data_IF_937999655742
#
_entry.id   IF_937999655742
#
_cell.length_a   1.000
_cell.length_b   1.000
_cell.length_c   1.000
_cell.angle_alpha   90.00
_cell.angle_beta   90.00
_cell.angle_gamma   90.00
#
_symmetry.space_group_name_H-M   'P 1'
#
loop_
_entity.id
_entity.type
_entity.pdbx_description
1 polymer ?
#
# COMPACT_ATOMS: atom_id res chain seq x y z
N UNK A 1 -39.25 -40.79 -8.05
CA UNK A 1 -39.70 -40.74 -9.00
C UNK A 1 -40.39 -39.36 -9.02
N UNK A 2 -40.39 -38.45 -9.63
CA UNK A 2 -40.05 -38.39 -11.00
C UNK A 2 -39.64 -36.76 -11.63
N UNK A 3 -38.06 -36.85 -12.46
CA UNK A 3 -37.70 -35.71 -12.95
C UNK A 3 -38.68 -35.01 -13.83
N UNK A 4 -38.69 -33.86 -14.02
CA UNK A 4 -39.42 -33.20 -14.66
C UNK A 4 -38.18 -31.91 -15.56
N UNK A 5 -37.30 -32.35 -16.59
CA UNK A 5 -36.76 -31.65 -17.50
C UNK A 5 -37.76 -30.85 -18.68
N UNK A 6 -37.46 -29.88 -18.76
CA UNK A 6 -37.84 -28.61 -20.03
C UNK A 6 -36.91 -27.48 -20.10
N UNK A 7 -36.28 -26.74 -21.05
CA UNK A 7 -35.69 -27.18 -22.51
C UNK A 7 -35.10 -26.29 -23.23
N UNK A 8 -34.23 -26.26 -23.78
CA UNK A 8 -33.01 -25.68 -23.85
C UNK A 8 -33.68 -25.53 -25.58
N UNK A 9 -34.53 -24.19 -26.01
CA UNK A 9 -34.37 -24.32 -27.96
C UNK A 9 -33.39 -23.14 -28.08
N UNK A 10 -32.73 -23.81 -29.05
CA UNK A 10 -31.67 -22.68 -29.99
C UNK A 10 -32.61 -22.27 -31.10
N UNK A 11 -31.52 -21.32 -31.93
CA UNK A 11 -31.48 -21.20 -33.27
C UNK A 11 -31.34 -19.83 -34.00
N UNK A 12 -30.21 -19.59 -34.21
CA UNK A 12 -29.63 -19.60 -35.77
C UNK A 12 -29.74 -18.43 -36.38
N UNK A 13 -28.72 -17.78 -36.79
CA UNK A 13 -27.90 -18.06 -37.59
C UNK A 13 -26.88 -16.39 -38.44
N UNK A 14 -25.43 -16.94 -38.54
CA UNK A 14 -25.35 -15.71 -39.60
C UNK A 14 -25.79 -14.74 -40.35
N UNK A 15 -24.31 -13.88 -40.27
CA UNK A 15 -23.65 -13.05 -41.51
C UNK A 15 -22.65 -12.56 -41.53
N UNK A 16 -21.29 -12.93 -42.50
CA UNK A 16 -20.07 -13.03 -42.97
C UNK A 16 -19.93 -11.42 -42.85
N UNK A 17 -18.26 -11.35 -42.84
CA UNK A 17 -17.53 -10.72 -44.13
C UNK A 17 -17.24 -9.73 -44.13
N UNK A 18 -16.18 -9.36 -43.74
CA UNK A 18 -15.03 -8.25 -44.30
C UNK A 18 -13.83 -8.09 -43.90
N UNK A 19 -12.86 -8.18 -44.63
CA UNK A 19 -11.31 -7.26 -44.18
C UNK A 19 -11.63 -6.44 -44.48
N UNK A 20 -10.88 -5.24 -44.47
CA UNK A 20 -10.21 -3.94 -45.05
C UNK A 20 -9.54 -3.26 -44.10
N UNK A 21 -8.00 -3.33 -44.81
CA UNK A 21 -6.62 -2.24 -44.17
C UNK A 21 -7.38 -1.13 -44.86
N UNK A 22 -7.45 -0.11 -44.04
CA UNK A 22 -7.03 1.36 -44.56
C UNK A 22 -6.80 2.25 -43.10
N UNK A 23 -5.23 2.60 -43.32
CA UNK A 23 -4.72 3.60 -42.71
C UNK A 23 -5.04 4.98 -43.08
N UNK A 24 -5.72 5.79 -42.05
CA UNK A 24 -6.01 7.47 -42.17
C UNK A 24 -5.26 7.89 -40.65
N UNK A 25 -4.45 8.57 -40.30
CA UNK A 25 -4.12 9.45 -40.14
C UNK A 25 -5.02 10.34 -39.42
N UNK A 26 -5.78 10.61 -38.64
CA UNK A 26 -6.02 12.01 -37.78
C UNK A 26 -6.28 12.51 -36.21
N UNK A 27 -5.51 13.68 -36.24
CA UNK A 27 -5.55 13.80 -34.63
C UNK A 27 -6.90 13.92 -33.92
N UNK A 28 -7.12 12.93 -33.05
CA UNK A 28 -7.71 13.21 -31.89
C UNK A 28 -6.88 13.33 -30.78
N UNK A 29 -7.10 15.11 -30.93
CA UNK A 29 -6.35 15.65 -29.24
C UNK A 29 -7.25 14.75 -28.36
N UNK A 30 -6.87 13.55 -27.67
CA UNK A 30 -7.32 13.19 -26.50
C UNK A 30 -6.22 13.95 -25.52
N UNK A 31 -6.78 15.08 -25.00
CA UNK A 31 -6.70 15.72 -23.79
C UNK A 31 -6.75 14.57 -22.56
N UNK A 32 -5.73 13.56 -22.41
CA UNK A 32 -5.17 12.63 -21.20
C UNK A 32 -4.55 13.73 -20.25
N UNK A 33 -6.08 14.63 -19.48
CA UNK A 33 -5.73 15.30 -18.63
C UNK A 33 -5.10 14.70 -17.08
N UNK A 34 -4.31 13.56 -17.03
CA UNK A 34 -3.47 13.27 -15.62
C UNK A 34 -2.11 14.68 -15.63
N UNK A 35 -2.84 15.55 -15.39
CA UNK A 35 -1.63 16.80 -14.57
C UNK A 35 -0.52 15.82 -14.43
N UNK A 36 0.51 15.68 -14.99
CA UNK A 36 2.08 15.52 -14.42
C UNK A 36 2.22 15.85 -13.27
N UNK A 37 1.78 15.13 -12.63
CA UNK A 37 2.11 14.89 -10.77
C UNK A 37 4.05 14.61 -11.12
N UNK A 38 4.95 15.65 -11.31
CA UNK A 38 6.05 15.81 -11.24
C UNK A 38 6.53 15.41 -9.59
N UNK A 39 7.10 14.04 -9.60
CA UNK A 39 7.18 13.16 -8.26
C UNK A 39 8.81 13.72 -7.74
N UNK A 40 9.21 14.95 -8.41
CA UNK A 40 10.41 15.55 -7.89
C UNK A 40 10.27 16.31 -6.85
N UNK A 41 9.01 16.84 -6.48
CA UNK A 41 8.81 17.05 -5.42
C UNK A 41 9.20 17.15 -3.88
N UNK A 42 8.83 15.61 -3.43
CA UNK A 42 9.02 14.78 -2.45
C UNK A 42 11.22 15.07 -1.89
N UNK A 43 11.89 15.92 -2.94
CA UNK A 43 13.09 15.93 -2.60
C UNK A 43 13.23 17.42 -2.20
N UNK A 44 12.18 18.27 -1.15
CA UNK A 44 12.85 19.36 -1.12
C UNK A 44 13.31 19.18 0.14
N UNK A 45 13.83 19.95 0.33
CA UNK A 45 14.69 20.84 2.09
C UNK A 45 13.61 21.07 2.86
N UNK A 46 12.49 21.64 2.79
CA UNK A 46 11.59 22.30 3.31
C UNK A 46 10.50 21.37 3.55
N UNK A 47 10.31 20.96 5.36
CA UNK A 47 9.55 19.99 5.32
C UNK A 47 8.15 20.46 5.68
N UNK A 48 7.39 21.69 4.61
CA UNK A 48 6.09 22.31 4.08
C UNK A 48 6.30 21.96 3.40
N UNK A 49 7.35 21.95 2.00
CA UNK A 49 6.45 21.51 1.23
C UNK A 49 6.50 20.17 0.65
N UNK A 50 7.40 19.63 1.50
CA UNK A 50 7.03 17.99 1.35
C UNK A 50 5.84 17.48 1.94
N UNK A 51 5.42 18.48 3.16
CA UNK A 51 3.98 17.93 3.38
C UNK A 51 2.74 18.81 2.78
N UNK A 52 3.00 19.34 1.73
CA UNK A 52 2.18 19.61 0.91
C UNK A 52 2.27 18.44 -0.31
N UNK A 53 3.49 18.39 -0.56
CA UNK A 53 3.51 17.35 -1.70
C UNK A 53 2.89 16.29 -1.24
N UNK A 54 3.09 15.98 -0.10
CA UNK A 54 2.26 14.44 0.07
C UNK A 54 1.13 14.30 0.46
N UNK A 55 0.93 15.28 0.38
CA UNK A 55 -0.91 15.80 0.30
C UNK A 55 -1.52 15.42 -0.18
N UNK A 56 -0.60 15.98 -1.74
CA UNK A 56 -1.21 16.04 -3.03
C UNK A 56 -0.90 14.30 -3.57
N UNK A 57 -0.14 14.08 -3.43
CA UNK A 57 1.12 12.28 -3.90
C UNK A 57 -0.71 11.29 -3.44
N UNK A 58 -1.25 11.69 -2.05
CA UNK A 58 -2.08 10.77 -1.34
C UNK A 58 -3.16 11.29 -1.86
N UNK A 59 -3.53 12.71 -1.98
CA UNK A 59 -4.49 12.87 -3.49
C UNK A 59 -4.88 11.76 -4.79
N UNK A 60 -3.74 11.67 -5.59
CA UNK A 60 -3.65 11.43 -6.67
C UNK A 60 -3.59 10.04 -6.58
N UNK A 61 -3.12 9.28 -5.37
CA UNK A 61 -2.93 7.45 -5.29
C UNK A 61 -4.44 6.93 -4.61
N UNK A 62 -5.56 7.55 -4.78
CA UNK A 62 -6.76 6.94 -4.58
C UNK A 62 -7.81 5.77 -4.81
N UNK A 63 -6.93 5.65 -5.83
CA UNK A 63 -7.86 4.72 -6.40
C UNK A 63 -6.39 3.49 -6.95
N UNK A 64 -7.28 2.08 -6.81
CA UNK A 64 -6.54 1.21 -7.30
C UNK A 64 -5.43 0.95 -8.23
N UNK A 65 -6.00 1.45 -9.55
CA UNK A 65 -5.74 1.89 -11.04
C UNK A 65 -4.37 2.59 -10.82
N UNK A 66 -4.51 3.67 -9.99
CA UNK A 66 -3.67 4.82 -9.88
C UNK A 66 -2.15 4.48 -8.72
N UNK A 67 -2.85 3.49 -7.63
CA UNK A 67 -2.01 3.08 -6.91
C UNK A 67 -0.85 1.99 -7.78
N UNK A 68 -1.27 1.23 -8.68
CA UNK A 68 -0.24 0.06 -9.22
C UNK A 68 0.41 0.85 -10.62
N UNK A 69 -0.55 1.87 -11.18
CA UNK A 69 0.46 2.81 -12.47
C UNK A 69 1.38 3.17 -11.56
N UNK A 70 1.29 3.84 -10.56
CA UNK A 70 2.52 4.48 -9.84
C UNK A 70 3.57 3.61 -9.05
N UNK A 71 2.83 2.35 -8.69
CA UNK A 71 4.37 1.66 -8.28
C UNK A 71 4.81 1.23 -9.58
N UNK A 72 4.52 0.59 -10.85
CA UNK A 72 4.72 -0.26 -12.05
C UNK A 72 5.80 0.81 -12.54
N UNK A 73 5.15 1.80 -12.92
CA UNK A 73 5.60 3.11 -13.87
C UNK A 73 6.92 3.93 -13.10
N UNK A 74 6.95 4.25 -11.90
CA UNK A 74 7.47 5.23 -11.15
C UNK A 74 8.25 4.45 -9.41
N UNK A 75 8.76 3.25 -9.81
CA UNK A 75 9.22 3.12 -8.76
C UNK A 75 10.17 3.27 -8.19
N UNK A 76 10.88 4.17 -8.30
CA UNK A 76 11.74 5.78 -7.96
C UNK A 76 11.41 6.46 -6.82
N UNK A 77 9.99 6.91 -7.44
CA UNK A 77 9.30 8.15 -6.51
C UNK A 77 9.07 6.93 -5.37
N UNK A 78 8.61 5.81 -5.60
CA UNK A 78 7.83 5.06 -4.27
C UNK A 78 9.19 4.94 -3.02
N UNK A 79 10.36 4.93 -3.36
CA UNK A 79 11.36 4.77 -2.72
C UNK A 79 11.50 6.19 -1.98
N UNK A 80 11.62 7.48 -2.54
CA UNK A 80 11.80 8.49 -2.49
C UNK A 80 10.28 8.79 -1.40
N UNK A 81 9.28 8.37 -1.31
CA UNK A 81 7.94 8.19 -0.44
C UNK A 81 8.90 7.66 0.92
N UNK A 82 9.10 6.20 0.43
CA UNK A 82 9.88 5.47 2.01
C UNK A 82 10.81 6.43 2.50
N UNK A 83 12.23 6.91 2.02
CA UNK A 83 12.63 7.92 2.50
C UNK A 83 11.79 9.12 3.22
N UNK A 84 10.90 9.80 2.87
CA UNK A 84 10.03 10.84 3.81
C UNK A 84 9.29 10.36 4.31
N UNK A 85 9.16 8.75 4.86
CA UNK A 85 8.55 8.14 5.84
C UNK A 85 9.61 7.62 6.65
N UNK A 86 10.95 7.69 6.60
CA UNK A 86 11.69 7.14 7.79
C UNK A 86 12.76 8.59 7.98
N UNK A 87 12.22 9.42 7.69
CA UNK A 87 12.71 11.12 7.64
C UNK A 87 11.68 11.77 8.85
N UNK A 88 10.70 11.37 8.69
CA UNK A 88 9.32 11.50 9.63
C UNK A 88 9.51 11.01 10.94
N UNK A 89 9.43 9.31 10.97
CA UNK A 89 9.66 8.64 11.96
C UNK A 89 10.85 9.33 12.72
N UNK A 90 12.12 9.63 12.14
CA UNK A 90 13.09 10.46 13.10
C UNK A 90 12.49 11.66 13.23
N UNK A 91 11.75 12.84 13.02
CA UNK A 91 11.71 14.02 13.51
C UNK A 91 9.92 13.99 14.39
N UNK A 92 9.21 13.09 14.00
CA UNK A 92 7.85 13.19 14.48
C UNK A 92 7.83 13.11 16.42
N UNK A 93 9.20 12.27 16.86
CA UNK A 93 9.06 12.41 18.41
C UNK A 93 8.92 13.61 19.03
N UNK A 94 7.82 14.38 19.45
CA UNK A 94 8.03 15.43 20.42
C UNK A 94 8.38 16.96 19.57
N UNK A 95 8.31 16.47 18.11
CA UNK A 95 8.49 17.52 17.42
C UNK A 95 6.77 18.11 17.19
N UNK A 96 6.62 19.58 16.89
CA UNK A 96 5.28 19.90 16.34
C UNK A 96 5.23 20.03 14.54
N UNK A 97 4.17 20.29 14.22
CA UNK A 97 3.84 19.82 12.78
C UNK A 97 5.26 21.06 12.04
N UNK A 98 5.70 20.21 11.09
CA UNK A 98 4.42 19.32 10.29
C UNK A 98 5.16 18.09 10.11
N UNK A 99 6.11 17.64 10.74
CA UNK A 99 6.68 15.91 10.70
C UNK A 99 5.15 15.13 11.30
N UNK A 100 4.67 15.25 11.68
CA UNK A 100 3.52 14.08 12.63
C UNK A 100 2.13 14.37 11.31
N UNK A 101 2.08 15.04 10.27
CA UNK A 101 1.47 15.18 9.20
C UNK A 101 2.36 14.17 8.42
N UNK A 102 3.17 14.72 7.64
CA UNK A 102 3.82 13.93 6.70
C UNK A 102 3.78 12.37 7.06
N UNK A 103 4.24 12.26 8.67
CA UNK A 103 4.49 10.49 8.56
C UNK A 103 3.43 9.99 8.55
N UNK A 104 1.81 10.76 8.82
CA UNK A 104 0.40 9.74 8.86
C UNK A 104 0.55 9.88 7.22
N UNK A 105 0.77 10.55 6.56
CA UNK A 105 0.49 10.77 5.07
C UNK A 105 1.58 9.84 3.87
N UNK A 106 2.67 9.87 4.46
CA UNK A 106 3.53 8.62 3.78
C UNK A 106 3.48 7.05 4.12
N UNK A 107 2.96 6.96 5.56
CA UNK A 107 2.17 5.82 6.33
C UNK A 107 0.99 5.38 5.36
N UNK A 108 0.28 6.39 4.73
CA UNK A 108 -0.80 5.98 3.89
C UNK A 108 -1.02 5.65 3.18
N UNK A 109 0.00 6.20 2.17
CA UNK A 109 0.80 5.82 0.61
C UNK A 109 1.03 4.54 0.68
N UNK A 110 2.28 4.46 1.48
CA UNK A 110 2.86 3.21 1.44
C UNK A 110 2.06 1.98 1.98
N UNK A 111 1.50 2.27 2.73
CA UNK A 111 -0.13 1.39 2.92
C UNK A 111 -0.95 1.17 1.89
N UNK A 112 -1.19 2.05 1.08
CA UNK A 112 -2.27 2.08 -0.22
C UNK A 112 -1.08 1.03 -1.34
N UNK A 113 0.15 1.00 -1.46
CA UNK A 113 0.74 0.71 -2.53
C UNK A 113 1.18 -0.58 -2.24
N UNK A 114 0.98 -1.42 -0.56
CA UNK A 114 1.44 -2.73 -0.27
C UNK A 114 0.12 -2.98 -0.77
N UNK A 115 -1.25 -2.72 -0.41
CA UNK A 115 -2.29 -3.16 -0.44
C UNK A 115 -2.29 -3.86 -1.92
N UNK A 116 -1.70 -3.23 -3.24
CA UNK A 116 -1.89 -3.17 -4.31
C UNK A 116 -1.04 -3.82 -5.24
N UNK A 117 0.23 -4.03 -4.37
CA UNK A 117 1.40 -4.20 -5.10
C UNK A 117 2.30 -5.32 -4.54
N UNK A 118 2.36 -6.54 -4.53
CA UNK A 118 3.29 -6.93 -3.45
C UNK A 118 5.08 -6.90 -3.81
N UNK A 119 4.95 -6.03 -5.05
CA UNK A 119 6.82 -5.46 -5.41
C UNK A 119 7.08 -4.07 -4.12
N UNK A 120 5.92 -3.80 -4.16
CA UNK A 120 5.72 -2.34 -2.86
C UNK A 120 6.44 -2.97 -1.33
N UNK A 121 5.58 -4.77 -1.47
CA UNK A 121 5.85 -5.14 -0.27
C UNK A 121 7.42 -5.64 0.28
N UNK A 122 7.72 -6.43 -0.68
CA UNK A 122 8.88 -6.72 -1.47
C UNK A 122 10.20 -5.79 -1.14
N UNK A 123 10.08 -4.67 -1.98
CA UNK A 123 10.81 -3.51 -1.33
C UNK A 123 10.76 -2.88 -0.28
N UNK A 124 10.02 -3.25 0.81
CA UNK A 124 9.76 -2.75 2.13
C UNK A 124 10.44 -3.89 3.23
N UNK A 125 11.09 -4.63 2.36
CA UNK A 125 11.71 -5.61 3.33
C UNK A 125 13.46 -5.27 3.46
N UNK A 126 13.86 -5.00 2.13
CA UNK A 126 15.33 -4.59 1.80
C UNK A 126 15.95 -3.84 3.04
N UNK A 127 16.48 -4.35 3.64
CA UNK A 127 17.95 -4.27 4.84
C UNK A 127 18.24 -2.78 4.46
N UNK A 128 18.21 -2.19 3.59
CA UNK A 128 18.06 -0.16 3.71
C UNK A 128 17.18 0.09 4.52
N UNK A 129 16.07 -0.33 4.44
CA UNK A 129 14.68 0.33 4.96
C UNK A 129 14.42 -0.76 6.19
N UNK A 130 14.85 -0.12 7.61
CA UNK A 130 14.56 -0.39 8.68
C UNK A 130 12.95 -0.56 9.22
N UNK A 131 12.28 -0.95 8.20
CA UNK A 131 10.66 -0.91 8.76
C UNK A 131 10.07 -1.65 10.01
N UNK A 132 11.07 -2.51 10.31
CA UNK A 132 10.53 -3.60 11.65
C UNK A 132 10.66 -2.33 12.93
N UNK A 133 12.03 -1.61 13.01
CA UNK A 133 12.48 -0.60 14.11
C UNK A 133 11.41 0.97 13.78
N UNK A 134 11.26 1.31 12.96
CA UNK A 134 10.40 2.22 12.83
C UNK A 134 9.34 2.24 13.31
N UNK A 135 8.47 0.87 12.61
CA UNK A 135 7.03 0.70 13.73
C UNK A 135 7.12 0.09 15.07
N UNK A 136 7.90 -0.62 15.99
CA UNK A 136 8.23 -0.38 16.94
C UNK A 136 8.22 0.70 17.60
N UNK A 137 8.70 1.84 17.32
CA UNK A 137 9.23 3.23 17.24
C UNK A 137 7.62 3.87 17.44
N UNK A 138 7.18 3.77 16.50
CA UNK A 138 5.78 4.22 16.66
C UNK A 138 4.67 3.33 17.46
N UNK A 139 4.86 2.44 17.83
CA UNK A 139 3.92 1.54 18.39
C UNK A 139 4.17 1.96 20.03
N UNK A 140 5.33 2.33 20.44
CA UNK A 140 5.63 2.71 21.59
C UNK A 140 5.82 4.03 22.14
N UNK A 141 5.93 5.01 20.91
CA UNK A 141 4.96 6.17 21.32
C UNK A 141 4.02 7.22 22.07
N UNK A 142 4.15 7.13 23.06
CA UNK A 142 2.89 7.95 23.65
C UNK A 142 2.27 9.15 23.16
N UNK A 143 3.29 9.87 22.21
CA UNK A 143 3.04 11.06 21.21
C UNK A 143 2.52 10.60 20.06
N UNK A 144 2.66 9.93 19.62
CA UNK A 144 2.62 9.94 18.54
C UNK A 144 0.85 9.18 18.57
N UNK A 145 0.00 9.52 17.47
CA UNK A 145 -1.37 9.72 17.14
C UNK A 145 -1.98 8.74 17.19
N UNK A 146 -3.13 7.90 17.97
CA UNK A 146 -3.48 6.48 17.43
C UNK A 146 -3.54 5.94 16.38
N UNK A 147 -4.55 7.32 15.47
CA UNK A 147 -4.48 7.13 13.84
C UNK A 147 -3.78 6.75 13.01
N UNK A 148 -2.39 7.38 13.78
CA UNK A 148 -1.49 6.85 12.95
C UNK A 148 -0.47 5.51 13.34
N UNK A 149 -1.29 5.32 14.60
CA UNK A 149 -0.75 3.69 14.84
C UNK A 149 -1.27 2.93 14.49
N UNK A 150 -2.78 3.25 14.36
CA UNK A 150 -3.74 2.56 13.12
C UNK A 150 -3.22 2.64 11.52
N UNK A 151 -3.03 3.59 11.46
CA UNK A 151 -2.41 3.50 9.59
C UNK A 151 -0.83 2.40 9.55
N UNK A 152 -0.31 3.00 10.46
CA UNK A 152 1.15 1.40 10.68
C UNK A 152 0.38 0.22 10.63
N UNK A 153 -0.06 -0.07 11.76
CA UNK A 153 -0.94 -1.56 11.95
C UNK A 153 -1.35 -1.85 10.80
N UNK A 154 -2.09 -0.80 10.17
CA UNK A 154 -2.25 -1.28 8.41
C UNK A 154 -1.20 -1.91 7.38
N UNK A 155 -0.43 -1.02 7.51
CA UNK A 155 0.77 -1.13 6.35
C UNK A 155 1.46 -2.79 7.23
N UNK A 156 1.52 -2.60 8.33
CA UNK A 156 1.99 -3.97 8.89
C UNK A 156 0.77 -5.61 8.22
N UNK A 157 -0.74 -5.09 8.67
CA UNK A 157 -1.37 -6.05 7.96
C UNK A 157 -0.98 -6.45 6.40
N UNK A 158 -0.71 -5.27 5.66
CA UNK A 158 -0.85 -5.63 4.09
C UNK A 158 0.57 -6.22 4.23
N UNK A 159 1.62 -5.73 4.61
CA UNK A 159 2.73 -6.64 4.28
C UNK A 159 2.72 -8.12 4.68
N UNK A 160 2.11 -8.58 5.30
CA UNK A 160 1.79 -10.12 5.77
C UNK A 160 0.59 -10.55 5.05
N UNK A 161 0.61 -10.17 4.30
CA UNK A 161 -0.91 -10.67 3.06
C UNK A 161 0.52 -11.72 1.85
N UNK A 162 1.59 -11.24 2.26
CA UNK A 162 2.44 -11.83 1.12
C UNK A 162 3.64 -12.39 2.26
N UNK A 163 4.29 -13.85 1.93
CA UNK A 163 4.90 -14.87 2.34
C UNK A 163 6.65 -14.25 2.95
N UNK A 164 7.37 -13.75 1.70
CA UNK A 164 8.18 -12.94 1.95
C UNK A 164 8.24 -11.49 2.77
N UNK A 165 7.25 -10.65 2.77
CA UNK A 165 7.09 -9.65 3.59
C UNK A 165 6.49 -9.88 5.06
N UNK A 166 6.15 -11.02 5.24
CA UNK A 166 5.45 -11.35 6.41
C UNK A 166 6.33 -12.46 7.32
N UNK A 167 7.43 -13.26 6.47
CA UNK A 167 8.73 -13.42 7.09
C UNK A 167 9.90 -12.67 7.41
N UNK A 168 9.83 -11.43 6.97
CA UNK A 168 11.07 -10.42 7.95
C UNK A 168 10.36 -10.03 8.60
N UNK A 169 8.75 -9.68 8.63
CA UNK A 169 8.26 -8.95 10.20
C UNK A 169 7.90 -10.02 10.89
N UNK A 170 7.97 -11.56 10.64
CA UNK A 170 7.91 -12.61 11.72
C UNK A 170 9.61 -12.51 12.18
N UNK A 171 10.59 -12.25 11.72
CA UNK A 171 12.07 -12.78 12.08
C UNK A 171 12.51 -11.15 12.93
N UNK A 172 11.82 -10.09 13.41
CA UNK A 172 11.59 -9.14 14.33
C UNK A 172 10.52 -9.49 16.07
N UNK A 173 11.07 -10.40 16.46
CA UNK A 173 10.31 -10.19 17.60
C UNK A 173 9.77 -9.21 18.42
N UNK A 174 10.63 -8.16 18.73
CA UNK A 174 9.83 -6.72 19.14
C UNK A 174 8.90 -6.13 18.30
N UNK A 175 9.17 -6.26 17.01
CA UNK A 175 7.54 -6.02 16.05
C UNK A 175 6.25 -7.03 16.36
N UNK A 176 6.67 -8.21 16.66
CA UNK A 176 5.39 -9.20 16.61
C UNK A 176 4.89 -9.30 18.05
N UNK A 177 5.91 -8.73 19.10
CA UNK A 177 5.65 -8.69 20.63
C UNK A 177 4.75 -7.52 20.49
N UNK A 178 4.65 -6.45 20.02
CA UNK A 178 3.57 -5.26 19.76
C UNK A 178 2.66 -4.94 18.80
N UNK A 179 2.48 -5.64 18.25
CA UNK A 179 1.35 -6.19 17.40
C UNK A 179 0.41 -7.10 18.34
N UNK A 180 0.84 -8.07 18.75
CA UNK A 180 0.33 -8.85 20.15
C UNK A 180 -0.59 -7.86 20.79
N UNK A 181 0.70 -6.96 21.35
CA UNK A 181 0.10 -5.84 22.42
C UNK A 181 -1.31 -5.21 22.25
N UNK A 182 -0.85 -4.57 20.77
CA UNK A 182 -2.28 -3.80 19.99
C UNK A 182 -3.50 -4.50 19.82
N UNK A 183 -3.38 -6.02 20.04
CA UNK A 183 -5.01 -6.32 20.62
C UNK A 183 -5.57 -6.11 21.18
N UNK A 184 -4.78 -5.58 22.75
CA UNK A 184 -5.52 -5.28 23.64
C UNK A 184 -5.77 -3.82 23.56
N UNK A 185 -5.81 -3.37 21.88
CA UNK A 185 -5.84 -1.68 22.28
C UNK A 185 -7.41 -1.52 22.32
N UNK A 186 -7.69 -0.50 23.11
CA UNK A 186 -8.93 -0.23 23.03
C UNK A 186 -9.58 0.55 22.23
N UNK A 187 -8.80 0.83 20.83
CA UNK A 187 -9.18 1.68 19.43
C UNK A 187 -9.48 0.29 18.94
N UNK A 188 -10.77 0.14 18.40
CA UNK A 188 -11.18 -1.42 17.82
C UNK A 188 -10.51 -1.67 16.27
N UNK A 189 -10.45 -0.31 15.73
CA UNK A 189 -9.83 -0.07 14.30
C UNK A 189 -8.35 -0.19 14.65
N UNK A 190 -7.79 -0.18 15.49
CA UNK A 190 -6.33 -0.67 15.79
C UNK A 190 -6.29 -2.18 16.06
N UNK A 191 -7.17 -2.74 16.91
CA UNK A 191 -7.05 -3.82 17.26
C UNK A 191 -7.08 -4.83 15.92
N UNK A 192 -8.22 -4.49 15.22
CA UNK A 192 -8.64 -5.10 14.20
C UNK A 192 -7.35 -5.15 12.71
N UNK A 193 -6.61 -3.97 12.89
CA UNK A 193 -5.31 -4.24 11.95
C UNK A 193 -4.08 -4.98 13.10
N UNK A 194 -4.16 -4.75 13.49
CA UNK A 194 -3.43 -6.00 14.52
C UNK A 194 -3.56 -7.42 14.71
N UNK A 195 -4.75 -7.57 14.55
CA UNK A 195 -5.26 -9.00 14.18
C UNK A 195 -5.84 -9.15 12.69
N UNK A 196 -5.73 -8.78 12.01
CA UNK A 196 -5.18 -8.90 10.53
C UNK A 196 -3.74 -9.37 10.33
N UNK A 197 -2.57 -8.01 10.80
CA UNK A 197 -1.49 -8.87 10.72
C UNK A 197 -0.58 -10.14 11.55
N UNK A 198 -1.42 -10.22 12.65
CA UNK A 198 -1.48 -11.84 13.47
C UNK A 198 -1.84 -12.85 12.33
N UNK A 199 -2.84 -12.83 11.81
CA UNK A 199 -3.51 -13.87 11.06
C UNK A 199 -2.73 -14.04 9.55
N UNK A 200 -2.35 -12.91 9.09
CA UNK A 200 -1.17 -12.95 7.57
C UNK A 200 -0.05 -13.59 8.18
N UNK A 201 0.52 -13.34 9.33
CA UNK A 201 1.68 -14.19 9.94
C UNK A 201 1.47 -15.56 10.33
N UNK A 202 0.84 -16.01 10.92
CA UNK A 202 0.12 -17.40 10.69
C UNK A 202 0.05 -18.04 9.49
N UNK A 203 -0.86 -17.59 8.80
CA UNK A 203 -0.97 -17.91 7.58
C UNK A 203 0.11 -18.09 6.68
N UNK A 204 0.83 -17.63 6.32
CA UNK A 204 2.34 -17.64 6.17
C UNK A 204 2.94 -18.73 6.41
N UNK A 205 3.29 -18.80 8.04
CA UNK A 205 4.52 -19.89 8.84
C UNK A 205 3.53 -21.15 8.13
N UNK A 206 2.34 -21.54 8.12
CA UNK A 206 2.02 -22.68 7.67
C UNK A 206 2.16 -23.61 6.26
N UNK A 207 2.35 -22.46 5.46
CA UNK A 207 2.54 -23.00 4.47
C UNK A 207 3.72 -23.42 4.15
N UNK A 208 4.11 -25.38 4.11
CA UNK A 208 4.73 -26.70 4.08
C UNK A 208 5.54 -26.18 2.64
N UNK A 209 6.97 -25.87 2.89
CA UNK A 209 7.85 -26.61 2.16
C UNK A 209 7.60 -27.75 1.14
N UNK A 210 7.25 -27.33 0.06
CA UNK A 210 6.93 -28.57 -0.61
C UNK A 210 8.08 -28.32 -1.45
N UNK A 211 9.43 -28.67 -1.00
CA UNK A 211 10.61 -29.31 -1.88
C UNK A 211 10.71 -29.90 -2.89
#
# INVERSE_FOLDING_TARGET
MESKRIKLDNEDEDSQGSNSLSCHSSEERGASGTAATSFDLLKSANPSEVEKDMKQLKAALRSKSAVQDFVKHHPENFSVVVNVFLKAVSNSVGKGPPWPSILKDSISVIANCCNYSVNACVKMTSSKISLSHAAVRIFENTSIKQDCKTSMARLIANMCTHRESANYIASNASLVDRLVLLLESEDDATATQALRAVRGLVGNSNVKSHS
#
